data_IF_423807632159
#
_entry.id   IF_423807632159
#
_cell.length_a   1.000
_cell.length_b   1.000
_cell.length_c   1.000
_cell.angle_alpha   90.00
_cell.angle_beta   90.00
_cell.angle_gamma   90.00
#
_symmetry.space_group_name_H-M   'P 1'
#
loop_
_entity.id
_entity.type
_entity.pdbx_description
1 polymer ?
#
# COMPACT_ATOMS: atom_id res chain seq x y z
N UNK A 1 5.81 -18.87 14.51
CA UNK A 1 4.98 -18.53 13.41
C UNK A 1 5.26 -19.15 12.17
N UNK A 2 4.60 -19.44 11.35
CA UNK A 2 5.69 -20.04 9.93
C UNK A 2 4.92 -18.99 8.69
N UNK A 3 5.38 -17.98 8.64
CA UNK A 3 4.58 -17.45 7.64
C UNK A 3 4.19 -17.86 5.84
N UNK A 4 5.34 -18.92 5.63
CA UNK A 4 5.21 -19.90 4.33
C UNK A 4 4.07 -20.87 4.82
N UNK A 5 3.98 -21.34 5.76
CA UNK A 5 2.95 -22.22 6.13
C UNK A 5 1.56 -21.46 6.15
N UNK A 6 1.45 -20.28 6.90
CA UNK A 6 0.07 -19.46 6.82
C UNK A 6 0.19 -19.07 5.18
N UNK A 7 0.70 -18.04 4.38
CA UNK A 7 0.40 -18.11 3.22
C UNK A 7 0.27 -19.16 2.80
N UNK A 8 0.77 -20.52 2.47
CA UNK A 8 -0.14 -22.16 1.47
C UNK A 8 -1.49 -21.71 1.87
N UNK A 9 -1.88 -22.21 3.85
CA UNK A 9 -3.09 -22.42 3.97
C UNK A 9 -4.14 -21.36 4.05
N UNK A 10 -3.57 -20.15 4.29
CA UNK A 10 -4.81 -18.96 4.30
C UNK A 10 -4.44 -17.80 3.56
N UNK A 11 -3.67 -17.93 2.42
CA UNK A 11 -3.36 -16.74 1.42
C UNK A 11 -2.89 -15.65 2.33
N UNK A 12 -2.23 -15.22 3.51
CA UNK A 12 -1.64 -14.25 4.24
C UNK A 12 -0.70 -14.66 5.03
N UNK A 13 0.33 -14.29 5.32
CA UNK A 13 1.47 -14.82 6.30
C UNK A 13 1.49 -14.32 8.32
N UNK A 14 0.11 -13.91 8.54
CA UNK A 14 -0.64 -13.68 9.63
C UNK A 14 -1.38 -14.84 9.85
N UNK A 15 -1.54 -15.50 9.14
CA UNK A 15 -2.46 -17.32 9.27
C UNK A 15 -3.86 -16.85 9.46
N UNK A 16 -4.23 -15.72 9.19
CA UNK A 16 -5.84 -14.98 9.54
C UNK A 16 -7.08 -15.59 8.81
N UNK A 17 -7.76 -16.21 9.15
CA UNK A 17 -8.71 -16.94 8.35
C UNK A 17 -9.94 -15.75 7.63
N UNK A 18 -10.46 -16.73 6.04
CA UNK A 18 -11.66 -16.27 5.93
C UNK A 18 -12.24 -14.97 6.47
N UNK A 19 -12.87 -15.69 7.34
CA UNK A 19 -14.14 -14.71 7.88
C UNK A 19 -13.87 -13.52 8.70
N UNK A 20 -12.62 -13.90 9.49
CA UNK A 20 -12.17 -12.85 10.23
C UNK A 20 -11.31 -11.46 9.45
N UNK A 21 -10.98 -12.21 8.15
CA UNK A 21 -10.52 -10.84 7.22
C UNK A 21 -11.10 -10.06 6.62
N UNK A 22 -12.36 -11.01 6.32
CA UNK A 22 -13.77 -10.34 5.63
C UNK A 22 -14.32 -9.38 6.93
N UNK A 23 -14.56 -9.88 8.34
CA UNK A 23 -14.83 -8.96 9.08
C UNK A 23 -13.94 -7.70 9.56
N UNK A 24 -13.03 -8.02 9.97
CA UNK A 24 -11.95 -6.48 9.63
C UNK A 24 -12.33 -5.53 8.63
N UNK A 25 -12.43 -6.40 7.61
CA UNK A 25 -12.33 -5.00 5.95
C UNK A 25 -13.74 -4.60 6.09
N UNK A 26 -14.95 -4.99 6.70
CA UNK A 26 -16.20 -3.95 6.95
C UNK A 26 -15.61 -3.36 8.03
N UNK A 27 -15.38 -3.91 9.31
CA UNK A 27 -15.19 -2.83 10.19
C UNK A 27 -14.61 -1.76 9.75
N UNK A 28 -13.30 -1.81 9.05
CA UNK A 28 -12.53 -0.38 8.75
C UNK A 28 -13.60 -0.23 7.51
N UNK A 29 -14.05 -0.03 6.86
CA UNK A 29 -15.40 0.29 6.05
C UNK A 29 -16.18 1.38 6.60
N UNK A 30 -16.61 0.46 8.02
CA UNK A 30 -17.66 1.57 8.96
C UNK A 30 -16.48 2.63 9.72
N UNK A 31 -15.83 2.37 9.63
CA UNK A 31 -14.36 3.34 10.18
C UNK A 31 -14.30 4.17 8.79
N UNK A 32 -14.69 4.09 7.66
CA UNK A 32 -14.70 5.49 6.65
C UNK A 32 -15.56 5.83 7.10
N UNK A 33 -17.12 5.31 7.06
CA UNK A 33 -18.21 6.13 7.24
C UNK A 33 -18.20 6.78 8.23
N UNK A 34 -17.75 6.55 9.78
CA UNK A 34 -17.58 7.55 10.78
C UNK A 34 -16.75 8.37 10.36
N UNK A 35 -16.10 8.54 9.70
CA UNK A 35 -15.15 9.80 9.22
C UNK A 35 -15.66 10.39 7.98
N UNK A 36 -15.96 10.07 7.28
CA UNK A 36 -16.61 11.07 5.75
C UNK A 36 -17.90 10.85 5.91
N UNK A 37 -18.59 10.10 6.41
CA UNK A 37 -20.25 9.79 6.52
C UNK A 37 -20.30 8.85 4.95
N UNK A 38 -19.58 8.14 4.52
CA UNK A 38 -19.88 7.11 3.59
C UNK A 38 -18.87 5.78 3.71
N UNK A 39 -19.69 5.04 3.48
CA UNK A 39 -19.08 3.61 3.71
C UNK A 39 -18.72 2.96 2.22
N UNK A 40 -17.62 2.53 2.00
CA UNK A 40 -17.28 2.38 0.70
C UNK A 40 -17.41 0.41 0.71
N UNK A 41 -18.06 0.16 -0.81
CA UNK A 41 -18.02 -1.84 -1.06
C UNK A 41 -16.83 -2.19 -0.78
N UNK A 42 -17.04 -3.23 -0.17
CA UNK A 42 -15.92 -4.50 0.46
C UNK A 42 -16.10 -5.75 -0.40
N UNK A 43 -16.24 -5.77 -1.90
CA UNK A 43 -16.53 -7.09 -2.57
C UNK A 43 -15.73 -8.26 -1.98
N UNK A 44 -15.81 -8.98 -1.67
CA UNK A 44 -15.00 -10.88 -1.36
C UNK A 44 -15.66 -11.76 -2.40
N UNK A 45 -14.38 -12.56 -2.75
CA UNK A 45 -14.05 -13.72 -3.89
C UNK A 45 -15.25 -13.62 -4.77
N UNK A 46 -15.73 -12.30 -5.06
CA UNK A 46 -17.28 -12.39 -5.88
C UNK A 46 -16.53 -12.37 -7.35
N UNK A 47 -17.50 -13.24 -8.30
CA UNK A 47 -16.91 -13.17 -9.81
C UNK A 47 -17.13 -12.26 -10.46
N UNK A 48 -16.32 -12.22 -11.86
CA UNK A 48 -16.93 -11.30 -12.76
C UNK A 48 -16.57 -10.36 -12.68
N UNK A 49 -15.87 -9.65 -11.68
CA UNK A 49 -15.15 -8.49 -11.56
C UNK A 49 -13.69 -7.96 -12.68
N UNK A 50 -13.74 -7.08 -12.72
CA UNK A 50 -12.33 -6.80 -13.92
C UNK A 50 -10.98 -6.56 -13.12
N UNK A 51 -11.29 -6.14 -11.71
CA UNK A 51 -9.87 -6.30 -11.54
C UNK A 51 -9.76 -7.08 -9.86
N UNK A 52 -8.85 -8.22 -9.83
CA UNK A 52 -8.24 -8.77 -8.39
C UNK A 52 -7.82 -7.51 -7.52
N UNK A 53 -7.94 -7.11 -6.52
CA UNK A 53 -6.66 -6.09 -5.85
C UNK A 53 -6.62 -7.14 -4.90
N UNK A 54 -4.85 -6.89 -4.77
CA UNK A 54 -4.46 -7.62 -3.79
C UNK A 54 -3.42 -6.37 -3.10
N UNK A 55 -3.57 -7.17 -1.96
CA UNK A 55 -2.43 -5.89 -0.70
C UNK A 55 -2.01 -6.83 0.42
N UNK A 56 -1.48 -6.37 0.71
CA UNK A 56 -0.32 -7.48 2.06
C UNK A 56 -1.33 -7.39 3.14
N UNK A 57 -1.39 -8.83 3.62
CA UNK A 57 -2.26 -8.95 4.94
C UNK A 57 -1.74 -7.48 5.93
N UNK A 58 -0.47 -7.15 5.64
CA UNK A 58 -0.27 -5.88 6.78
C UNK A 58 -0.84 -4.77 6.90
N UNK A 59 -1.41 -4.86 5.70
CA UNK A 59 -2.25 -3.17 5.51
C UNK A 59 -3.69 -3.15 6.15
N UNK A 60 -4.20 -4.62 6.35
CA UNK A 60 -5.35 -4.67 7.16
C UNK A 60 -5.64 -4.83 8.38
N UNK A 61 -4.48 -5.54 8.99
CA UNK A 61 -4.24 -6.17 10.23
C UNK A 61 -3.02 -5.54 11.28
N UNK A 62 -2.25 -4.70 10.21
CA UNK A 62 -0.91 -3.85 11.24
C UNK A 62 -1.50 -2.03 11.48
N UNK A 63 -1.71 -1.51 12.70
CA UNK A 63 -2.06 -0.28 13.05
C UNK A 63 -1.11 0.40 11.84
N UNK A 64 0.09 0.27 11.53
CA UNK A 64 0.53 1.23 9.93
C UNK A 64 0.05 1.22 8.93
N UNK A 65 -0.67 -0.35 8.91
CA UNK A 65 -1.14 -0.10 7.45
C UNK A 65 -2.41 0.08 7.28
N UNK A 66 -3.18 0.16 8.36
CA UNK A 66 -4.75 0.40 8.50
C UNK A 66 -5.16 1.48 7.69
N UNK A 67 -4.77 3.27 7.61
CA UNK A 67 -5.47 3.52 7.26
C UNK A 67 -4.85 4.31 5.82
N UNK A 68 -3.84 3.38 5.49
CA UNK A 68 -3.70 3.40 3.75
C UNK A 68 -4.41 2.36 3.22
N UNK A 69 -4.34 1.03 4.00
CA UNK A 69 -6.18 0.46 3.26
C UNK A 69 -7.38 1.40 2.92
N UNK A 70 -7.45 1.52 4.33
CA UNK A 70 -8.86 2.92 4.14
C UNK A 70 -8.62 3.77 3.20
N UNK A 71 -7.24 4.11 2.70
CA UNK A 71 -7.41 5.60 1.64
C UNK A 71 -7.63 3.83 0.29
N UNK A 72 -7.20 3.10 -0.07
CA UNK A 72 -7.51 2.59 -1.26
C UNK A 72 -9.02 2.09 -1.39
N UNK A 73 -9.64 2.43 -0.17
CA UNK A 73 -11.16 1.75 -0.06
C UNK A 73 -11.98 3.21 -0.33
N UNK A 74 -11.33 4.21 0.23
CA UNK A 74 -12.40 6.05 -0.29
C UNK A 74 -11.75 6.10 -1.96
N UNK A 75 -10.66 5.67 -2.31
CA UNK A 75 -10.25 5.65 -4.01
C UNK A 75 -11.37 5.09 -4.22
N UNK A 76 -10.87 3.63 -4.53
CA UNK A 76 -12.45 2.80 -5.04
C UNK A 76 -13.55 2.73 -5.05
N UNK A 77 -13.82 3.31 -3.81
CA UNK A 77 -15.18 4.63 -4.11
C UNK A 77 -15.71 5.45 -4.43
N UNK A 78 -15.09 5.98 -4.61
CA UNK A 78 -15.21 7.55 -5.29
C UNK A 78 -14.73 7.78 -6.84
N UNK A 79 -14.06 6.25 -7.73
CA UNK A 79 -14.17 5.58 -8.81
C UNK A 79 -15.01 5.07 -9.37
N UNK A 80 -15.83 4.44 -8.43
CA UNK A 80 -17.13 3.21 -8.43
C UNK A 80 -16.56 2.24 -9.47
N UNK A 81 -15.32 2.05 -8.47
CA UNK A 81 -14.37 0.97 -9.40
C UNK A 81 -14.82 -0.54 -9.40
N UNK A 82 -14.64 -1.31 -10.37
CA UNK A 82 -15.01 -3.04 -10.75
C UNK A 82 -13.87 -3.47 -10.00
N UNK A 83 -13.84 -4.22 -9.03
CA UNK A 83 -12.91 -4.49 -8.37
C UNK A 83 -13.59 -5.48 -7.36
N UNK A 84 -13.01 -7.05 -6.67
CA UNK A 84 -12.84 -7.73 -5.34
C UNK A 84 -11.94 -8.06 -4.92
N UNK A 85 -11.65 -8.72 -3.59
CA UNK A 85 -10.56 -8.83 -2.84
C UNK A 85 -10.94 -10.84 -3.40
N UNK A 86 -10.02 -11.50 -2.61
CA UNK A 86 -9.30 -12.48 -2.51
C UNK A 86 -9.15 -12.79 -0.82
N UNK A 87 -9.72 -13.73 -0.01
CA UNK A 87 -9.37 -13.97 1.12
C UNK A 87 -8.31 -15.05 1.10
N UNK A 88 -7.96 -15.42 -0.22
CA UNK A 88 -7.29 -16.57 -0.33
C UNK A 88 -5.84 -16.55 -0.99
N UNK A 89 -5.69 -14.99 -1.29
CA UNK A 89 -4.58 -14.83 -2.62
C UNK A 89 -4.31 -13.26 -1.90
N UNK A 90 -3.81 -12.82 -1.01
CA UNK A 90 -3.13 -11.35 -0.43
C UNK A 90 -1.97 -11.15 -0.29
N UNK A 91 -0.98 -12.16 -0.57
CA UNK A 91 0.45 -12.03 -0.19
C UNK A 91 0.97 -13.48 -0.53
N UNK A 92 2.60 -13.76 -0.75
CA UNK A 92 2.98 -15.20 -0.53
C UNK A 92 4.26 -15.36 -1.46
N UNK A 93 4.25 -15.03 -2.32
CA UNK A 93 5.47 -15.44 -2.88
C UNK A 93 6.70 -14.46 -2.65
N UNK A 94 6.87 -13.47 -2.07
CA UNK A 94 7.61 -12.91 -1.22
C UNK A 94 7.93 -13.71 0.27
N UNK A 95 7.23 -14.14 1.33
CA UNK A 95 7.45 -14.92 1.62
C UNK A 95 7.95 -15.82 1.54
N UNK A 96 7.74 -17.12 -0.01
CA UNK A 96 8.35 -18.09 -0.13
C UNK A 96 9.81 -17.06 -0.80
N UNK A 97 9.81 -16.45 -1.44
CA UNK A 97 11.37 -16.63 -1.45
C UNK A 97 12.62 -16.52 -0.34
N UNK A 98 12.19 -16.38 0.75
CA UNK A 98 12.75 -16.37 2.30
C UNK A 98 13.23 -17.77 2.09
N UNK A 99 12.54 -18.75 1.76
CA UNK A 99 12.71 -20.04 2.24
C UNK A 99 13.38 -20.75 0.08
N UNK A 100 13.10 -20.98 -0.50
CA UNK A 100 13.00 -21.58 -1.67
C UNK A 100 12.38 -20.81 -3.03
N UNK A 101 13.08 -20.86 -3.73
CA UNK A 101 12.38 -20.44 -5.28
C UNK A 101 11.61 -21.31 -5.57
N UNK A 102 11.40 -22.16 -5.23
CA UNK A 102 10.06 -23.26 -5.38
C UNK A 102 9.07 -22.94 -4.48
N UNK A 103 8.90 -22.35 -3.35
CA UNK A 103 8.04 -22.77 -2.31
C UNK A 103 7.79 -20.50 -2.85
N UNK A 104 8.65 -20.30 -3.50
CA UNK A 104 8.60 -18.67 -4.12
C UNK A 104 7.30 -19.08 -4.95
N UNK A 105 7.86 -19.59 -6.43
CA UNK A 105 6.83 -20.05 -7.12
C UNK A 105 5.67 -20.31 -6.92
N UNK A 106 5.97 -21.98 -5.98
CA UNK A 106 4.43 -22.14 -5.38
C UNK A 106 3.22 -20.81 -5.01
N UNK A 107 3.16 -19.74 -4.14
CA UNK A 107 2.63 -19.12 -3.97
C UNK A 107 2.58 -17.82 -4.92
N UNK A 108 3.18 -17.61 -5.40
CA UNK A 108 2.98 -16.99 -6.86
C UNK A 108 2.05 -16.99 -7.46
N UNK A 109 1.65 -18.59 -7.92
CA UNK A 109 0.88 -19.26 -8.54
C UNK A 109 -0.57 -19.15 -7.77
N UNK A 110 -0.48 -18.81 -6.74
CA UNK A 110 -1.96 -18.98 -6.31
C UNK A 110 -3.01 -17.35 -6.72
N UNK A 111 -1.83 -16.55 -6.59
CA UNK A 111 -2.22 -14.99 -7.44
C UNK A 111 -2.89 -15.27 -8.93
N UNK A 112 -2.51 -15.99 -9.74
CA UNK A 112 -3.33 -16.22 -10.94
C UNK A 112 -4.29 -17.13 -10.78
N UNK A 113 -4.05 -18.50 -10.31
CA UNK A 113 -4.84 -19.21 -9.87
C UNK A 113 -5.99 -18.30 -9.26
N UNK A 114 -6.26 -17.41 -8.63
CA UNK A 114 -7.30 -16.71 -7.94
C UNK A 114 -8.15 -15.65 -8.93
N UNK A 115 -6.87 -15.10 -9.75
CA UNK A 115 -7.39 -14.29 -10.81
C UNK A 115 -8.54 -15.30 -11.92
N UNK A 116 -7.92 -16.57 -12.14
CA UNK A 116 -8.41 -17.32 -12.84
C UNK A 116 -9.99 -17.69 -12.64
N UNK A 117 -9.86 -18.17 -11.14
CA UNK A 117 -11.25 -18.37 -10.53
C UNK A 117 -12.49 -17.44 -10.58
N UNK A 118 -12.00 -16.19 -10.38
CA UNK A 118 -12.89 -14.92 -10.17
C UNK A 118 -13.46 -14.34 -11.75
N UNK A 119 -12.24 -15.17 -12.62
CA UNK A 119 -12.42 -14.34 -13.91
C UNK A 119 -12.43 -12.63 -13.96
N UNK A 120 -11.04 -12.44 -13.19
CA UNK A 120 -10.10 -11.18 -13.51
C UNK A 120 -9.70 -11.06 -14.37
N UNK A 121 -9.32 -9.31 -14.89
CA UNK A 121 -9.19 -9.40 -16.09
C UNK A 121 -7.41 -8.74 -15.91
N UNK A 122 -7.33 -8.08 -14.71
CA UNK A 122 -6.07 -8.12 -14.30
C UNK A 122 -5.54 -7.71 -12.93
N UNK A 123 -4.40 -7.51 -12.41
CA UNK A 123 -4.41 -7.34 -10.90
C UNK A 123 -3.71 -6.02 -10.48
N UNK A 124 -4.87 -5.57 -9.44
CA UNK A 124 -4.23 -4.08 -8.74
C UNK A 124 -3.37 -4.64 -7.86
N UNK A 125 -2.32 -4.06 -7.59
CA UNK A 125 -1.58 -4.14 -6.28
C UNK A 125 -1.42 -2.86 -5.34
N UNK A 126 -1.57 -3.47 -4.12
CA UNK A 126 -1.44 -2.52 -3.32
C UNK A 126 -0.16 -1.97 -3.05
N UNK A 127 0.15 -1.30 -1.86
CA UNK A 127 1.52 -0.61 -1.31
C UNK A 127 2.48 -1.10 -1.00
N UNK A 128 3.04 -2.72 -1.46
CA UNK A 128 3.64 -3.40 -0.89
C UNK A 128 5.21 -3.90 -2.00
N UNK A 129 5.84 -3.13 -1.88
CA UNK A 129 6.99 -2.79 -2.65
C UNK A 129 7.72 -4.49 -2.79
N UNK A 130 7.66 -5.38 -2.02
CA UNK A 130 8.39 -6.65 -1.77
C UNK A 130 7.46 -7.41 -2.50
N UNK A 131 6.09 -7.63 -2.46
CA UNK A 131 5.39 -8.53 -2.86
C UNK A 131 5.27 -8.15 -4.41
N UNK A 132 4.90 -6.71 -5.05
CA UNK A 132 5.10 -5.89 -5.98
C UNK A 132 5.97 -6.60 -7.29
N UNK A 133 7.39 -6.69 -6.84
CA UNK A 133 8.50 -7.55 -6.89
C UNK A 133 8.59 -8.20 -7.34
N UNK A 134 8.60 -8.95 -5.89
CA UNK A 134 8.59 -10.93 -6.88
C UNK A 134 7.51 -10.97 -7.51
N UNK A 135 6.07 -10.88 -7.55
CA UNK A 135 5.11 -10.83 -9.14
C UNK A 135 5.27 -10.50 -9.92
N UNK A 136 5.61 -8.84 -10.24
CA UNK A 136 6.75 -8.86 -11.80
C UNK A 136 7.59 -9.01 -12.36
N UNK A 137 8.66 -9.43 -10.76
CA UNK A 137 9.95 -10.14 -11.57
C UNK A 137 10.24 -11.36 -11.95
N UNK A 138 9.43 -12.05 -11.15
CA UNK A 138 9.24 -14.05 -11.01
C UNK A 138 8.16 -13.87 -11.49
N UNK A 139 6.93 -13.95 -11.38
CA UNK A 139 5.90 -14.68 -12.25
C UNK A 139 5.69 -15.04 -13.58
N UNK A 140 6.55 -13.96 -14.28
CA UNK A 140 6.45 -14.54 -15.68
C UNK A 140 7.36 -15.45 -15.95
N UNK A 141 8.55 -15.35 -14.95
CA UNK A 141 9.50 -16.27 -15.16
C UNK A 141 9.06 -17.90 -14.69
N UNK A 142 9.07 -17.87 -13.39
CA UNK A 142 8.82 -18.96 -12.47
C UNK A 142 7.26 -19.78 -13.06
N UNK A 143 6.15 -19.28 -13.39
CA UNK A 143 4.70 -19.36 -13.10
C UNK A 143 4.07 -19.73 -14.74
N UNK A 144 4.70 -19.55 -15.85
CA UNK A 144 4.67 -19.24 -17.00
C UNK A 144 3.50 -18.21 -17.53
N UNK A 145 2.83 -18.32 -18.75
CA UNK A 145 1.66 -16.77 -18.74
C UNK A 145 0.59 -17.11 -18.09
N UNK A 146 0.36 -15.35 -18.19
CA UNK A 146 -0.98 -15.54 -17.77
C UNK A 146 -2.38 -16.44 -17.92
N UNK A 147 -3.35 -16.38 -16.97
CA UNK A 147 -4.44 -17.14 -17.73
C UNK A 147 -4.67 -16.62 -18.34
N UNK A 148 -5.55 -17.52 -19.76
CA UNK A 148 -6.61 -16.76 -20.47
C UNK A 148 -7.48 -15.96 -20.62
N UNK A 149 -8.05 -15.94 -19.39
CA UNK A 149 -9.21 -14.57 -18.89
C UNK A 149 -8.32 -13.39 -18.88
N UNK A 150 -7.36 -13.25 -18.37
CA UNK A 150 -6.75 -11.72 -18.13
C UNK A 150 -6.53 -10.98 -19.82
N UNK A 151 -6.17 -10.05 -19.65
CA UNK A 151 -6.07 -8.98 -20.91
C UNK A 151 -4.76 -9.04 -21.58
N UNK A 152 -4.69 -8.83 -22.45
CA UNK A 152 -3.29 -8.66 -22.89
C UNK A 152 -2.58 -7.67 -22.55
N UNK A 153 -3.08 -6.52 -22.42
CA UNK A 153 -2.32 -5.29 -21.30
C UNK A 153 -2.98 -4.92 -20.67
N UNK A 154 -2.99 -5.05 -19.37
CA UNK A 154 -4.18 -4.34 -18.85
C UNK A 154 -4.32 -2.62 -18.70
N UNK A 155 -5.63 -2.38 -18.61
CA UNK A 155 -5.89 -1.26 -19.58
C UNK A 155 -6.99 -0.30 -18.27
N UNK A 156 -6.58 0.80 -17.79
CA UNK A 156 -7.66 1.57 -16.69
C UNK A 156 -9.12 1.77 -17.54
N UNK A 157 -9.91 1.54 -16.87
CA UNK A 157 -11.43 0.99 -16.96
C UNK A 157 -11.81 2.67 -16.76
N UNK A 158 -11.16 3.70 -16.32
CA UNK A 158 -11.60 5.33 -15.90
C UNK A 158 -10.37 6.20 -16.99
N UNK A 159 -9.60 5.48 -17.87
CA UNK A 159 -8.61 6.44 -18.25
C UNK A 159 -8.59 5.75 -19.68
N UNK A 160 -8.67 4.49 -20.22
CA UNK A 160 -8.12 4.24 -21.36
C UNK A 160 -6.59 3.51 -21.12
N UNK A 161 -5.89 4.23 -20.21
CA UNK A 161 -4.37 3.54 -20.29
C UNK A 161 -4.24 2.69 -20.43
N UNK A 162 -3.27 2.11 -21.02
CA UNK A 162 -2.91 0.49 -21.42
C UNK A 162 -1.31 0.98 -20.17
N UNK A 163 -1.04 0.22 -19.42
CA UNK A 163 -0.03 -0.29 -18.52
C UNK A 163 0.85 -1.44 -19.26
N UNK A 164 1.56 -0.61 -20.31
CA UNK A 164 2.37 -1.57 -21.16
C UNK A 164 3.17 -2.43 -20.00
N UNK A 165 4.23 -1.96 -19.28
CA UNK A 165 4.92 -2.50 -17.90
C UNK A 165 4.44 -3.61 -17.52
N UNK A 166 3.27 -3.59 -17.36
CA UNK A 166 2.23 -4.78 -16.67
C UNK A 166 1.81 -6.10 -17.61
N UNK A 167 1.99 -6.05 -19.09
CA UNK A 167 1.72 -6.56 -19.89
C UNK A 167 2.31 -8.35 -19.72
N UNK A 168 2.64 -8.37 -19.50
CA UNK A 168 3.73 -10.15 -19.05
C UNK A 168 3.50 -10.83 -17.88
N UNK A 169 2.49 -9.29 -16.63
CA UNK A 169 2.24 -10.04 -15.23
C UNK A 169 1.07 -9.94 -15.01
N UNK A 170 0.61 -9.18 -16.04
CA UNK A 170 -0.86 -8.33 -15.62
C UNK A 170 -0.96 -7.91 -14.30
N UNK A 171 -0.22 -7.38 -13.34
CA UNK A 171 -0.24 -6.40 -12.13
C UNK A 171 0.48 -5.07 -12.01
N UNK A 172 -0.28 -4.29 -12.34
CA UNK A 172 -0.23 -2.70 -11.63
C UNK A 172 -0.29 -2.31 -10.58
N UNK A 173 1.27 -1.70 -10.08
CA UNK A 173 1.15 -0.85 -8.85
C UNK A 173 0.06 -0.38 -8.65
N UNK A 174 -0.18 0.03 -7.38
CA UNK A 174 -1.66 1.38 -7.37
C UNK A 174 -1.48 2.54 -7.26
N UNK A 175 -0.22 2.50 -7.02
CA UNK A 175 0.32 3.74 -7.23
C UNK A 175 0.66 4.61 -8.89
N UNK A 176 1.20 3.44 -9.68
CA UNK A 176 1.17 4.07 -11.15
C UNK A 176 -0.36 4.25 -11.41
N UNK A 177 -1.80 3.17 -11.10
CA UNK A 177 -2.80 3.43 -11.38
C UNK A 177 -3.59 4.99 -10.68
N UNK A 178 -2.78 5.40 -9.77
CA UNK A 178 -3.45 6.51 -9.20
C UNK A 178 -2.77 7.91 -9.90
N UNK A 179 -1.40 7.82 -10.02
CA UNK A 179 -0.71 8.46 -11.37
C UNK A 179 -1.68 9.10 -12.08
N UNK A 180 -1.83 7.55 -13.02
CA UNK A 180 -2.78 7.73 -14.23
C UNK A 180 -4.15 8.34 -14.45
N UNK A 181 -4.84 8.46 -13.14
CA UNK A 181 -6.07 9.14 -12.42
C UNK A 181 -5.93 10.68 -12.36
N UNK A 182 -4.68 11.08 -11.78
CA UNK A 182 -4.26 12.73 -11.40
C UNK A 182 -4.00 13.45 -12.73
N UNK A 183 -3.16 12.46 -13.10
CA UNK A 183 -2.54 13.06 -15.10
C UNK A 183 -3.77 13.36 -16.19
N UNK A 184 -5.14 12.55 -15.62
CA UNK A 184 -6.47 12.53 -16.27
C UNK A 184 -7.32 13.05 -15.66
N UNK A 185 -7.15 14.07 -14.61
CA UNK A 185 -8.22 14.76 -13.96
C UNK A 185 -9.21 14.41 -13.79
N UNK A 186 -8.97 12.79 -13.26
CA UNK A 186 -10.41 12.12 -12.74
C UNK A 186 -10.51 11.82 -11.07
N UNK A 187 -9.39 12.37 -10.25
CA UNK A 187 -10.03 12.84 -8.78
C UNK A 187 -9.92 14.17 -8.33
N UNK A 188 -10.90 14.41 -7.76
CA UNK A 188 -11.14 15.93 -6.91
C UNK A 188 -10.19 16.13 -5.80
N UNK A 189 -9.01 16.71 -5.94
CA UNK A 189 -8.77 16.70 -4.99
C UNK A 189 -8.25 18.20 -4.35
N UNK A 190 -8.16 18.31 -2.87
CA UNK A 190 -7.84 18.96 -2.16
C UNK A 190 -6.49 19.26 -1.21
N UNK A 191 -5.32 19.24 -1.75
CA UNK A 191 -3.77 19.32 -0.89
C UNK A 191 -3.89 19.88 0.24
N UNK A 192 -4.56 20.95 0.39
CA UNK A 192 -4.52 22.07 1.69
C UNK A 192 -5.03 21.01 2.69
N UNK A 193 -5.38 20.03 2.78
CA UNK A 193 -5.86 19.13 3.80
C UNK A 193 -4.90 18.38 4.31
N UNK A 194 -3.31 18.41 3.47
CA UNK A 194 -2.70 17.63 4.05
C UNK A 194 -1.19 19.34 4.65
N UNK A 195 -1.80 20.44 4.73
CA UNK A 195 -0.85 21.41 5.13
C UNK A 195 -0.42 21.37 6.08
N UNK A 196 -0.98 20.80 7.12
CA UNK A 196 -0.35 20.66 8.39
C UNK A 196 0.81 19.31 8.62
N UNK A 197 1.44 19.16 7.20
CA UNK A 197 2.74 18.18 7.16
C UNK A 197 3.74 18.61 6.51
N UNK A 198 4.77 18.54 6.33
CA UNK A 198 5.85 18.77 5.41
C UNK A 198 6.43 17.63 5.23
N UNK A 199 6.37 17.37 4.55
CA UNK A 199 6.33 15.62 3.74
C UNK A 199 7.71 15.12 2.79
N UNK A 200 8.43 14.22 3.46
CA UNK A 200 9.22 13.48 2.26
C UNK A 200 9.00 12.21 1.79
N UNK A 201 9.72 11.71 0.88
CA UNK A 201 9.25 10.82 0.01
C UNK A 201 10.74 9.23 0.61
N UNK A 202 10.68 8.28 1.05
CA UNK A 202 11.34 6.92 1.32
C UNK A 202 10.85 6.07 -0.25
N UNK A 203 12.04 6.19 -1.24
CA UNK A 203 11.84 5.70 -1.93
C UNK A 203 12.45 4.09 -1.29
N UNK A 204 11.34 2.71 -1.84
CA UNK A 204 11.04 1.45 -1.29
C UNK A 204 12.26 1.21 -1.75
N UNK A 205 12.97 0.13 -1.32
CA UNK A 205 14.07 -0.33 -2.20
C UNK A 205 13.37 -1.47 -3.21
N UNK A 206 12.78 -2.24 -3.57
CA UNK A 206 12.04 -2.89 -3.71
C UNK A 206 11.17 -2.65 -5.06
N UNK A 207 10.59 -1.60 -4.90
CA UNK A 207 9.68 -0.64 -6.30
C UNK A 207 10.46 0.34 -6.84
N UNK A 208 11.46 1.26 -6.03
CA UNK A 208 12.47 1.88 -6.97
C UNK A 208 13.47 1.51 -7.97
N UNK A 209 14.27 0.90 -6.41
CA UNK A 209 15.73 0.09 -7.51
C UNK A 209 15.83 -0.88 -7.63
N UNK A 210 14.52 -1.81 -7.65
CA UNK A 210 14.51 -3.40 -8.22
C UNK A 210 13.33 -2.56 -9.36
N UNK A 211 12.40 -2.07 -8.97
CA UNK A 211 11.72 -2.55 -10.59
C UNK A 211 11.43 -0.83 -11.12
N UNK A 212 12.04 0.12 -10.82
CA UNK A 212 11.97 1.55 -11.81
C UNK A 212 10.62 2.43 -11.41
N UNK A 213 10.42 2.28 -10.07
CA UNK A 213 9.01 3.13 -10.02
C UNK A 213 9.14 4.24 -9.13
N UNK A 214 9.36 4.82 -10.04
CA UNK A 214 10.68 6.44 -9.31
C UNK A 214 9.98 7.77 -9.29
N UNK A 215 8.98 7.97 -10.27
CA UNK A 215 8.58 9.15 -10.28
C UNK A 215 6.76 9.41 -9.98
N UNK A 216 6.08 8.20 -10.35
CA UNK A 216 4.76 8.03 -10.49
C UNK A 216 3.95 8.26 -8.69
N UNK A 217 5.14 7.98 -7.57
CA UNK A 217 4.78 7.97 -5.98
C UNK A 217 5.32 9.86 -5.88
N UNK A 218 5.79 10.31 -6.65
CA UNK A 218 6.23 11.72 -6.12
C UNK A 218 5.39 12.47 -7.40
N UNK A 219 4.94 12.09 -8.20
CA UNK A 219 3.62 12.67 -8.64
C UNK A 219 2.55 12.94 -7.73
N UNK A 220 1.87 11.78 -7.68
CA UNK A 220 1.08 11.53 -6.79
C UNK A 220 1.21 13.08 -5.50
N UNK A 221 2.32 12.23 -4.47
CA UNK A 221 2.43 12.89 -3.46
C UNK A 221 2.24 15.11 -3.93
N UNK A 222 3.20 15.12 -4.50
CA UNK A 222 2.93 16.71 -5.20
C UNK A 222 1.71 16.98 -5.47
N UNK A 223 0.80 16.24 -6.24
CA UNK A 223 -0.48 16.42 -6.52
C UNK A 223 -1.13 16.47 -4.99
N UNK A 224 -1.25 15.80 -4.13
CA UNK A 224 -1.98 15.68 -2.62
C UNK A 224 -1.56 16.72 -1.61
N UNK A 225 -0.21 17.07 -1.75
CA UNK A 225 0.74 17.56 -0.91
C UNK A 225 1.57 18.67 -0.77
N UNK A 226 0.79 20.22 -0.71
CA UNK A 226 1.83 21.32 -0.90
C UNK A 226 2.78 21.34 -0.17
N UNK A 227 3.06 20.98 0.22
CA UNK A 227 4.25 21.12 1.32
C UNK A 227 5.35 19.66 1.15
N UNK A 228 5.92 19.60 0.08
CA UNK A 228 6.56 18.60 -0.24
C UNK A 228 8.06 18.39 -0.62
N UNK A 229 9.45 17.69 -0.09
CA UNK A 229 10.44 17.84 0.32
C UNK A 229 11.05 16.66 -0.23
N UNK A 230 12.33 16.82 -1.24
CA UNK A 230 13.12 15.71 -1.44
C UNK A 230 14.52 15.43 -0.60
N UNK A 231 14.38 14.31 -0.38
CA UNK A 231 15.81 14.07 0.32
C UNK A 231 17.25 14.64 -0.31
N UNK A 232 18.05 14.19 -0.07
CA UNK A 232 19.33 14.23 -0.63
C UNK A 232 19.40 13.71 -1.77
N UNK A 233 20.13 14.47 -2.98
CA UNK A 233 19.54 13.46 -4.21
C UNK A 233 20.36 12.21 -4.52
N UNK A 234 21.55 12.31 -3.80
CA UNK A 234 22.17 10.87 -3.49
C UNK A 234 21.68 9.37 -2.38
N UNK A 235 20.56 10.27 -2.08
CA UNK A 235 19.66 9.15 -1.46
C UNK A 235 18.36 8.21 -1.92
N UNK A 236 17.85 9.25 -2.68
CA UNK A 236 16.57 9.03 -3.75
C UNK A 236 16.65 8.40 -4.46
N UNK A 237 15.38 8.06 -5.34
CA UNK A 237 15.46 7.39 -6.29
C UNK A 237 16.41 5.81 -6.36
N UNK A 238 16.97 5.41 -7.60
CA UNK A 238 17.88 4.28 -7.52
C UNK A 238 19.33 4.22 -6.44
N UNK A 239 19.30 5.37 -5.33
CA UNK A 239 20.51 5.53 -4.59
C UNK A 239 19.69 5.61 -3.84
N UNK A 240 18.83 4.72 -3.65
CA UNK A 240 17.75 4.85 -1.88
C UNK A 240 18.64 4.31 -0.96
N UNK A 241 18.21 4.17 0.51
CA UNK A 241 18.89 3.78 1.29
C UNK A 241 17.97 3.13 1.76
N UNK A 242 18.39 1.79 2.53
CA UNK A 242 17.37 0.89 2.83
C UNK A 242 16.67 1.31 4.39
N UNK A 243 15.63 0.83 4.69
CA UNK A 243 14.62 1.25 6.10
C UNK A 243 15.65 0.40 6.81
N UNK A 244 16.23 -0.38 6.90
CA UNK A 244 16.99 -1.45 7.81
C UNK A 244 16.33 -2.69 8.21
N UNK A 245 15.28 -2.95 7.85
CA UNK A 245 14.03 -4.56 7.85
C UNK A 245 13.78 -5.32 7.15
N UNK A 246 14.41 -5.08 5.68
CA UNK A 246 14.21 -6.01 4.52
C UNK A 246 14.40 -7.48 4.80
N UNK A 247 13.71 -8.23 4.21
CA UNK A 247 14.33 -9.58 3.77
C UNK A 247 14.26 -10.59 5.00
N UNK A 248 13.31 -10.32 5.98
CA UNK A 248 12.85 -10.79 6.87
C UNK A 248 13.18 -10.04 8.11
N UNK A 249 14.19 -9.00 8.27
CA UNK A 249 14.71 -8.72 9.60
C UNK A 249 13.57 -7.68 10.19
N UNK A 250 12.32 -7.85 10.24
CA UNK A 250 12.07 -7.16 10.92
C UNK A 250 10.82 -7.37 12.13
N UNK A 251 11.95 -8.05 13.06
CA UNK A 251 11.89 -8.45 14.28
C UNK A 251 12.15 -7.57 15.67
N UNK A 252 11.66 -7.68 16.62
CA UNK A 252 11.99 -6.99 17.96
C UNK A 252 13.55 -7.52 18.24
N UNK A 253 13.61 -8.89 18.37
CA UNK A 253 14.89 -9.36 18.93
C UNK A 253 16.09 -8.97 18.05
N UNK A 254 15.95 -8.40 17.18
CA UNK A 254 17.53 -7.44 16.33
C UNK A 254 17.22 -5.87 16.15
N UNK A 255 16.36 -5.06 17.02
CA UNK A 255 15.83 -3.94 16.82
C UNK A 255 17.29 -2.86 16.57
N UNK A 256 18.38 -3.40 17.42
CA UNK A 256 19.52 -2.22 17.30
C UNK A 256 20.35 -2.69 16.41
N UNK A 257 20.74 -3.71 15.36
CA UNK A 257 20.44 -4.15 14.10
C UNK A 257 19.80 -3.31 13.28
N UNK A 258 18.36 -3.11 13.44
CA UNK A 258 17.73 -2.49 12.18
C UNK A 258 17.79 -1.48 12.32
N UNK A 259 18.02 -0.49 13.44
CA UNK A 259 18.52 0.94 13.52
C UNK A 259 19.87 1.17 13.12
N UNK A 260 20.85 0.71 13.59
CA UNK A 260 22.36 0.43 12.77
C UNK A 260 22.33 0.50 11.15
N UNK A 261 21.32 -0.43 10.43
CA UNK A 261 21.71 -0.64 9.11
C UNK A 261 20.36 0.24 8.18
N UNK A 262 19.47 0.72 8.99
CA UNK A 262 18.65 2.02 8.89
C UNK A 262 19.19 3.26 9.18
N UNK A 263 20.49 3.18 9.46
CA UNK A 263 21.25 4.70 10.11
C UNK A 263 21.08 5.73 8.77
N UNK A 264 21.66 5.35 7.54
CA UNK A 264 21.90 5.79 6.48
C UNK A 264 20.40 6.73 5.72
N UNK A 265 19.60 5.76 6.32
CA UNK A 265 18.18 6.62 5.74
C UNK A 265 17.64 7.41 6.75
N UNK A 266 17.91 6.91 8.16
CA UNK A 266 17.69 7.85 9.52
C UNK A 266 18.21 9.53 9.51
N UNK A 267 19.74 9.42 9.05
CA UNK A 267 20.65 10.60 9.12
C UNK A 267 19.79 11.63 7.63
N UNK A 268 19.37 11.13 6.34
CA UNK A 268 18.94 11.64 5.54
C UNK A 268 17.59 11.87 6.06
N UNK A 269 16.82 11.54 7.10
CA UNK A 269 15.97 11.92 6.87
C UNK A 269 15.68 13.16 8.18
N UNK A 270 16.83 13.23 9.24
CA UNK A 270 17.31 14.13 10.10
C UNK A 270 17.50 15.12 9.15
N UNK A 271 18.03 15.18 8.93
CA UNK A 271 19.00 16.36 7.73
C UNK A 271 17.80 16.98 7.27
N UNK A 272 16.99 16.64 6.07
CA UNK A 272 15.77 17.32 5.54
C UNK A 272 14.82 18.31 6.84
N UNK A 273 14.66 17.57 8.15
CA UNK A 273 13.97 17.49 9.06
C UNK A 273 14.49 19.10 9.74
N UNK A 274 15.66 18.78 10.41
CA UNK A 274 16.26 19.93 10.07
C UNK A 274 16.52 21.27 9.72
N UNK A 275 16.59 21.09 8.10
CA UNK A 275 17.06 22.05 7.18
C UNK A 275 15.28 22.77 6.72
N UNK A 276 14.09 21.90 6.48
CA UNK A 276 13.55 22.08 6.01
C UNK A 276 12.07 22.10 6.50
N UNK A 277 12.13 21.38 8.18
CA UNK A 277 11.01 21.23 9.12
C UNK A 277 10.34 20.31 8.80
N UNK A 278 11.07 19.27 7.63
CA UNK A 278 10.03 17.71 7.72
C UNK A 278 9.71 17.30 8.89
N UNK A 279 7.99 16.92 8.86
CA UNK A 279 7.70 16.31 9.65
C UNK A 279 7.37 15.11 10.02
N UNK A 280 6.80 14.68 8.44
CA UNK A 280 6.18 13.76 7.89
C UNK A 280 7.11 12.63 6.63
N UNK A 281 7.22 11.39 6.60
CA UNK A 281 7.73 10.72 5.65
C UNK A 281 6.81 9.67 4.39
N UNK A 282 6.57 9.96 3.65
CA UNK A 282 5.64 8.70 2.98
C UNK A 282 6.48 7.46 2.69
N UNK A 283 5.68 6.26 2.32
CA UNK A 283 6.18 5.09 1.71
C UNK A 283 5.56 4.96 1.38
N UNK A 284 5.67 3.71 0.15
CA UNK A 284 4.95 2.93 -0.39
C UNK A 284 4.82 1.09 -0.04
N UNK A 285 5.83 1.57 1.10
CA UNK A 285 6.15 -0.91 1.32
C UNK A 285 5.51 -0.41 2.72
N UNK A 286 4.45 -1.86 2.74
CA UNK A 286 3.83 -2.71 4.16
C UNK A 286 5.17 -2.75 4.80
N UNK A 287 6.24 -2.86 4.56
CA UNK A 287 7.17 -3.37 5.49
C UNK A 287 8.27 -2.05 5.80
N UNK A 288 8.39 -1.09 4.97
CA UNK A 288 8.71 0.06 5.26
C UNK A 288 7.68 1.09 6.50
N UNK A 289 6.34 0.89 6.09
CA UNK A 289 5.73 1.61 7.02
C UNK A 289 5.66 0.37 8.33
N UNK A 290 6.02 -0.69 8.68
CA UNK A 290 6.33 -1.08 9.88
C UNK A 290 7.51 -0.59 10.67
N UNK A 291 8.80 -0.56 9.94
CA UNK A 291 10.45 -0.39 10.33
C UNK A 291 11.09 1.12 10.21
N UNK A 292 9.94 2.10 9.41
CA UNK A 292 10.23 3.16 9.69
C UNK A 292 9.73 4.55 10.70
N UNK A 293 8.75 3.93 11.07
CA UNK A 293 8.38 4.84 12.75
C UNK A 293 9.49 4.83 13.83
N UNK A 294 9.61 3.43 14.08
CA UNK A 294 10.82 3.15 15.05
C UNK A 294 11.82 3.46 14.49
N UNK A 295 12.64 3.64 13.89
CA UNK A 295 13.90 4.26 13.13
C UNK A 295 13.33 5.82 13.08
N UNK A 296 12.86 6.70 12.59
CA UNK A 296 12.66 8.10 12.86
C UNK A 296 12.20 8.30 14.22
N UNK A 297 11.54 7.86 14.96
CA UNK A 297 11.70 8.00 16.54
C UNK A 297 13.22 8.22 17.15
N UNK A 298 14.38 7.13 16.80
CA UNK A 298 15.33 6.85 16.68
C UNK A 298 16.20 7.95 16.71
N UNK A 299 15.78 8.28 15.18
CA UNK A 299 16.92 8.97 14.54
C UNK A 299 16.58 10.51 14.07
N UNK A 300 15.46 10.54 13.48
CA UNK A 300 15.32 11.82 13.67
C UNK A 300 13.31 12.19 14.48
N UNK A 301 13.41 11.94 15.86
CA UNK A 301 12.62 12.00 16.34
C UNK A 301 11.18 13.38 15.88
N UNK A 302 9.99 13.01 15.97
CA UNK A 302 9.09 13.66 15.90
C UNK A 302 8.58 13.48 14.33
N UNK A 303 9.31 12.84 13.43
CA UNK A 303 9.11 12.69 12.45
C UNK A 303 7.89 11.33 12.35
N UNK A 304 6.81 11.49 11.71
CA UNK A 304 5.24 10.30 11.63
C UNK A 304 6.11 9.64 10.05
N UNK A 305 5.00 8.13 9.98
CA UNK A 305 5.13 7.63 8.91
C UNK A 305 3.97 7.29 8.44
N UNK A 306 3.78 7.31 6.99
CA UNK A 306 2.22 6.79 5.88
C UNK A 306 3.07 6.07 4.98
N UNK A 307 1.86 5.35 4.39
CA UNK A 307 1.24 5.32 2.90
C UNK A 307 0.81 6.52 1.89
N UNK A 308 1.48 6.23 1.33
CA UNK A 308 1.33 7.58 -0.11
C UNK A 308 -0.57 7.33 -0.10
N UNK A 309 -1.10 6.48 0.01
CA UNK A 309 -2.77 6.38 -0.40
C UNK A 309 -3.52 7.13 1.11
N UNK A 310 -2.86 6.93 2.31
CA UNK A 310 -3.44 8.00 3.38
C UNK A 310 -3.46 9.36 3.23
N UNK A 311 -2.21 9.91 2.46
CA UNK A 311 -2.33 11.17 2.10
C UNK A 311 -3.12 11.04 0.88
N UNK A 312 -3.33 10.55 0.01
CA UNK A 312 -4.95 10.42 -1.34
C UNK A 312 -5.75 10.66 -0.81
N UNK A 313 -6.18 9.74 0.30
CA UNK A 313 -7.44 9.79 0.73
C UNK A 313 -7.97 10.71 1.40
N UNK A 314 -6.72 11.73 2.34
CA UNK A 314 -6.99 12.93 3.43
C UNK A 314 -7.19 14.14 2.27
N UNK A 315 -6.63 14.04 1.04
CA UNK A 315 -6.79 14.87 -0.04
C UNK A 315 -7.97 14.94 -1.09
N UNK A 316 -8.75 13.86 -0.94
CA UNK A 316 -9.48 13.44 -1.79
C UNK A 316 -10.97 14.01 -1.64
N UNK A 317 -11.65 15.06 -2.55
CA UNK A 317 -12.98 15.45 -1.99
C UNK A 317 -14.05 14.68 -2.63
N UNK A 318 -14.76 13.49 -1.68
CA UNK A 318 -15.46 12.74 -2.20
C UNK A 318 -16.85 13.20 -2.08
N UNK A 319 -17.54 12.17 -3.38
CA UNK A 319 -18.81 12.95 -3.66
C UNK A 319 -19.67 12.64 -2.40
N UNK A 320 -20.55 13.53 -1.73
CA UNK A 320 -21.27 12.92 -0.62
C UNK A 320 -21.00 12.44 0.63
N UNK A 321 -19.86 13.35 0.59
CA UNK A 321 -18.82 13.89 2.08
C UNK A 321 -19.47 14.45 2.83
N UNK A 322 -20.07 14.48 3.82
CA UNK A 322 -20.93 14.96 5.10
C UNK A 322 -20.09 15.47 6.11
N UNK A 323 -18.80 14.58 6.39
CA UNK A 323 -17.87 14.85 7.87
C UNK A 323 -16.94 14.14 7.03
N UNK A 324 -15.91 14.85 7.79
CA UNK A 324 -14.23 14.38 7.28
C UNK A 324 -13.38 15.42 8.74
N UNK A 325 -12.68 14.39 8.88
CA UNK A 325 -11.21 14.60 9.71
C UNK A 325 -10.32 15.22 8.40
N UNK A 326 -9.20 16.38 8.82
CA UNK A 326 -7.96 16.30 8.06
C UNK A 326 -7.25 14.97 7.79
N UNK A 327 -7.22 14.36 8.78
CA UNK A 327 -6.83 13.11 8.68
C UNK A 327 -7.17 11.75 9.10
N UNK A 328 -7.36 10.58 8.15
CA UNK A 328 -7.24 9.24 8.53
C UNK A 328 -7.42 8.75 10.06
N UNK A 329 -5.99 9.49 10.54
CA UNK A 329 -5.77 8.86 11.77
C UNK A 329 -6.16 8.66 13.40
N UNK A 330 -7.92 9.52 12.86
CA UNK A 330 -8.88 9.09 14.15
C UNK A 330 -8.35 10.18 15.68
N UNK A 331 -7.21 11.08 15.47
CA UNK A 331 -6.97 12.01 16.22
C UNK A 331 -8.11 12.85 17.09
N UNK A 332 -9.08 13.08 15.69
CA UNK A 332 -10.18 13.76 16.03
C UNK A 332 -11.66 13.27 15.52
N UNK A 333 -11.83 11.78 15.97
CA UNK A 333 -12.74 11.11 16.02
C UNK A 333 -13.42 11.40 17.27
N UNK A 334 -14.89 11.55 17.97
CA UNK A 334 -15.19 12.19 18.82
C UNK A 334 -15.52 10.73 19.94
N UNK A 335 -14.96 10.50 20.79
CA UNK A 335 -14.72 9.24 21.51
C UNK A 335 -16.31 8.78 21.77
N UNK A 336 -16.34 8.02 21.08
CA UNK A 336 -17.83 7.05 21.16
C UNK A 336 -18.45 6.32 22.39
N UNK A 337 -17.58 6.54 23.11
CA UNK A 337 -17.01 6.06 24.91
C UNK A 337 -18.10 6.98 25.05
N UNK A 338 -17.76 8.38 25.07
CA UNK A 338 -18.72 9.30 25.79
C UNK A 338 -19.66 9.28 26.30
N UNK A 339 -20.72 8.84 25.26
CA UNK A 339 -21.94 9.59 24.66
C UNK A 339 -22.73 7.76 25.25
N UNK A 340 -21.84 6.79 25.34
CA UNK A 340 -22.65 5.58 25.84
C UNK A 340 -22.85 5.42 27.50
N UNK A 341 -22.17 6.22 28.35
CA UNK A 341 -22.37 6.71 29.76
C UNK A 341 -23.50 7.68 30.23
N UNK A 342 -24.24 8.40 29.14
CA UNK A 342 -25.24 9.43 30.19
C UNK A 342 -26.46 8.76 29.49
N UNK A 343 -26.65 7.89 29.03
CA UNK A 343 -28.27 7.23 29.07
C UNK A 343 -28.40 6.35 30.16
#
# INVERSE_FOLDING_TARGET
MDPVKNCSFTGNHLGIQPHSFVEIVEMLADDCETITGIRPKTPFNEKGHEILFITPSGDVFADPGIYTFMGYLMLFHELDLDYTFSTYASEGGNFGSFTTFNMAKKLNAKMYAEAERLGAKWILGGECGHMWRVINQYMATYNGPAPSCMMDVPTSPITGTKFTNAAATKMVHITEFTADLIKHNKLNLDPSRNDHIITTFHDSCNPARGMGLLEEPRYVLKAVCNNFVEMPENTIREQTFCCGAGSGLNTEEIMELRMRSGMPRGNALRYVQEKYGVNHMACVCAIDRATLPPLADYWAPGVTVSGVHELVANALVMKGECKRTMDLRQEDLPNVTAEAEEE
#
